data_IF_012198840861
#
_entry.id   IF_012198840861
#
_cell.length_a   1.000
_cell.length_b   1.000
_cell.length_c   1.000
_cell.angle_alpha   90.00
_cell.angle_beta   90.00
_cell.angle_gamma   90.00
#
_symmetry.space_group_name_H-M   'P 1'
#
loop_
_entity.id
_entity.type
_entity.pdbx_description
1 polymer ?
#
# COMPACT_ATOMS: atom_id res chain seq x y z
N UNK A 1 23.26 14.32 45.21
CA UNK A 1 23.90 13.99 46.89
C UNK A 1 23.44 12.80 47.37
N UNK A 2 21.74 12.38 47.08
CA UNK A 2 20.80 10.87 47.83
C UNK A 2 21.52 9.87 46.72
N UNK A 3 21.69 10.02 45.56
CA UNK A 3 21.89 8.81 44.78
C UNK A 3 23.36 8.35 45.26
N UNK A 4 24.70 9.29 45.53
CA UNK A 4 25.81 8.89 45.88
C UNK A 4 25.91 8.12 47.25
N UNK A 5 25.03 8.43 48.12
CA UNK A 5 24.78 7.83 50.14
C UNK A 5 24.21 6.68 49.54
N UNK A 6 23.01 6.70 48.69
CA UNK A 6 22.35 5.46 48.39
C UNK A 6 23.64 3.84 48.14
N UNK A 7 23.92 4.29 47.02
CA UNK A 7 25.19 3.17 46.50
C UNK A 7 25.99 3.28 47.23
N UNK A 8 26.44 3.54 48.40
CA UNK A 8 27.31 3.55 49.37
C UNK A 8 26.81 2.33 50.19
N UNK A 9 25.39 2.84 50.84
CA UNK A 9 24.61 2.25 51.23
C UNK A 9 24.79 0.70 50.87
N UNK A 10 24.17 0.55 49.07
CA UNK A 10 24.00 -0.87 48.74
C UNK A 10 24.59 -1.00 47.55
N UNK A 11 25.89 -1.37 47.91
CA UNK A 11 26.68 -1.56 47.11
C UNK A 11 27.01 -2.46 46.12
N UNK A 12 25.78 -3.61 46.44
CA UNK A 12 25.89 -4.80 45.26
C UNK A 12 24.09 -4.68 44.54
N UNK A 13 23.01 -4.05 44.73
CA UNK A 13 22.30 -3.46 44.30
C UNK A 13 22.72 -2.41 43.09
N UNK A 14 23.34 -1.29 43.29
CA UNK A 14 23.92 -0.28 42.60
C UNK A 14 25.08 -0.79 41.79
N UNK A 15 26.00 -1.88 41.87
CA UNK A 15 27.08 -2.52 41.26
C UNK A 15 25.72 -3.40 40.54
N UNK A 16 24.90 -4.28 40.47
CA UNK A 16 24.13 -4.73 39.77
C UNK A 16 23.16 -3.68 38.53
N UNK A 17 22.75 -2.49 39.05
CA UNK A 17 22.45 -1.67 38.29
C UNK A 17 23.19 -1.05 36.94
N UNK A 18 24.22 -0.56 37.71
CA UNK A 18 25.61 -0.67 36.47
C UNK A 18 26.26 -1.74 35.49
N UNK A 19 25.89 -2.79 36.11
CA UNK A 19 26.61 -3.58 34.99
C UNK A 19 25.17 -3.68 34.18
N UNK A 20 23.71 -3.97 34.78
CA UNK A 20 22.96 -4.05 33.62
C UNK A 20 22.70 -2.78 32.69
N UNK A 21 23.16 -1.39 33.23
CA UNK A 21 22.92 -0.25 32.19
C UNK A 21 24.13 -0.23 31.29
N UNK A 22 25.31 -1.20 31.58
CA UNK A 22 26.47 -1.43 30.77
C UNK A 22 25.97 -2.10 30.05
N UNK A 23 25.56 -3.48 30.02
CA UNK A 23 25.32 -4.46 29.37
C UNK A 23 24.30 -4.13 28.34
N UNK A 24 22.83 -3.62 28.85
CA UNK A 24 21.90 -2.84 27.37
C UNK A 24 22.80 -1.35 26.94
N UNK A 25 23.47 -0.93 27.28
CA UNK A 25 24.20 0.48 26.19
C UNK A 25 24.99 -0.70 25.62
N UNK A 26 25.80 -2.10 25.97
CA UNK A 26 26.33 -2.65 24.88
C UNK A 26 25.66 -3.18 24.20
N UNK A 27 24.45 -3.80 24.27
CA UNK A 27 23.33 -4.27 23.18
C UNK A 27 22.80 -3.47 22.59
N UNK A 28 22.86 -2.33 22.84
CA UNK A 28 22.11 -1.03 22.04
C UNK A 28 22.95 -0.71 20.92
N UNK A 29 24.42 -0.43 21.02
CA UNK A 29 25.82 -0.14 20.79
C UNK A 29 25.67 -1.49 19.54
N UNK A 30 25.49 -2.76 19.68
CA UNK A 30 26.00 -3.78 18.80
C UNK A 30 24.83 -3.61 17.94
N UNK A 31 23.36 -3.47 18.77
CA UNK A 31 22.31 -3.32 17.41
C UNK A 31 22.57 -2.40 16.32
N UNK A 32 22.76 -1.09 17.20
CA UNK A 32 22.92 -0.24 16.15
C UNK A 32 23.94 -0.07 15.03
N UNK A 33 25.17 -1.04 15.30
CA UNK A 33 26.08 -1.33 14.74
C UNK A 33 25.80 -2.21 13.21
N UNK A 34 24.72 -2.99 13.86
CA UNK A 34 24.31 -4.01 12.93
C UNK A 34 23.15 -3.30 11.62
N UNK A 35 23.09 -1.84 11.63
CA UNK A 35 21.75 -1.37 10.87
C UNK A 35 22.61 -0.70 9.92
N UNK A 36 22.20 -1.11 8.42
CA UNK A 36 22.40 -0.72 7.12
C UNK A 36 23.41 0.94 6.98
N UNK A 37 22.76 1.23 7.68
CA UNK A 37 22.69 3.28 8.08
C UNK A 37 22.46 3.83 9.33
N UNK A 38 24.10 3.85 9.51
CA UNK A 38 24.09 4.40 11.36
C UNK A 38 23.30 5.88 11.76
N UNK A 39 23.69 6.78 10.55
CA UNK A 39 23.42 7.94 10.52
C UNK A 39 22.28 8.50 10.54
N UNK A 40 21.16 7.60 10.04
CA UNK A 40 19.95 8.02 10.30
C UNK A 40 19.50 7.23 11.46
N UNK A 41 20.23 6.34 12.27
CA UNK A 41 20.25 5.49 13.49
C UNK A 41 19.98 6.30 14.34
N UNK A 42 21.34 6.68 14.47
CA UNK A 42 21.57 8.02 15.33
C UNK A 42 20.38 8.68 15.52
N UNK A 43 20.78 9.96 14.56
CA UNK A 43 19.48 10.77 14.15
C UNK A 43 17.80 10.27 14.90
N UNK A 44 17.54 9.44 14.29
CA UNK A 44 16.12 8.54 15.00
C UNK A 44 16.69 8.22 16.29
N UNK A 45 17.27 7.69 16.95
CA UNK A 45 17.43 8.01 18.88
C UNK A 45 17.25 9.23 19.28
N UNK A 46 17.98 10.46 18.37
CA UNK A 46 17.82 11.77 19.31
C UNK A 46 16.48 12.29 19.23
N UNK A 47 15.80 11.84 18.13
CA UNK A 47 13.93 11.88 18.03
C UNK A 47 13.30 11.31 18.91
N UNK A 48 13.37 9.87 19.29
CA UNK A 48 12.80 9.23 19.83
C UNK A 48 13.07 9.81 21.89
N UNK A 49 14.34 10.17 21.88
CA UNK A 49 14.59 11.07 23.13
C UNK A 49 14.12 12.25 23.28
N UNK A 50 13.80 13.05 22.54
CA UNK A 50 13.10 14.43 22.25
C UNK A 50 11.57 13.92 22.08
N UNK A 51 11.17 12.76 21.97
CA UNK A 51 9.68 12.20 22.29
C UNK A 51 9.74 11.79 23.29
N UNK A 52 10.73 10.96 24.21
CA UNK A 52 10.20 10.90 25.71
C UNK A 52 10.10 11.87 26.53
N UNK A 53 10.88 12.93 26.55
CA UNK A 53 10.57 13.81 27.17
C UNK A 53 9.47 14.40 27.11
N UNK A 54 9.16 14.76 26.22
CA UNK A 54 7.26 15.03 25.57
C UNK A 54 6.31 13.82 26.86
N UNK A 55 6.95 13.06 26.24
CA UNK A 55 5.75 11.46 26.92
C UNK A 55 5.87 11.75 28.63
N UNK A 56 7.39 11.66 29.05
CA UNK A 56 7.68 11.96 30.40
C UNK A 56 6.61 13.13 31.53
N UNK A 57 6.70 13.86 30.56
CA UNK A 57 6.02 15.27 30.84
C UNK A 57 4.43 15.15 31.06
N UNK A 58 4.00 14.49 30.00
CA UNK A 58 2.49 13.96 29.85
C UNK A 58 2.19 12.75 30.73
N UNK A 59 2.82 12.14 31.26
CA UNK A 59 2.63 11.06 32.25
C UNK A 59 2.37 11.85 34.09
N UNK A 60 3.20 12.85 33.43
CA UNK A 60 2.96 13.20 35.33
C UNK A 60 2.05 14.36 35.31
N UNK A 61 1.51 15.26 33.90
CA UNK A 61 0.67 16.35 34.16
C UNK A 61 -0.83 15.97 33.97
N UNK A 62 -0.97 14.89 32.61
CA UNK A 62 -2.42 14.37 32.46
C UNK A 62 -2.71 13.12 32.96
N UNK A 63 -1.73 11.90 32.98
CA UNK A 63 -1.87 10.65 33.44
C UNK A 63 -1.89 10.86 35.13
N UNK A 64 -1.18 11.63 35.87
CA UNK A 64 -1.04 11.52 37.67
C UNK A 64 -0.06 10.91 37.58
N UNK A 65 0.70 10.39 36.98
CA UNK A 65 1.44 9.20 37.27
C UNK A 65 2.63 9.94 38.88
N UNK A 66 3.06 10.13 39.85
CA UNK A 66 3.61 10.82 40.18
C UNK A 66 4.70 10.08 40.61
N UNK A 67 4.41 8.42 40.41
CA UNK A 67 5.71 8.02 40.56
C UNK A 67 6.95 7.75 39.47
N UNK A 68 8.33 7.77 39.89
CA UNK A 68 9.16 7.88 38.60
C UNK A 68 9.69 6.59 38.01
N UNK A 69 9.58 5.16 38.89
CA UNK A 69 9.36 4.11 38.00
C UNK A 69 7.37 3.49 37.24
N UNK A 70 6.86 3.94 38.03
CA UNK A 70 5.62 3.72 37.23
C UNK A 70 5.88 4.46 35.17
N UNK A 71 6.26 5.88 35.45
CA UNK A 71 6.67 6.66 34.25
C UNK A 71 7.15 5.77 33.70
N UNK A 72 8.42 4.96 34.04
CA UNK A 72 9.90 4.75 33.32
C UNK A 72 8.88 3.65 32.90
N UNK A 73 8.31 2.37 33.68
CA UNK A 73 7.87 1.32 33.36
C UNK A 73 6.53 1.94 31.84
N UNK A 74 5.84 2.69 31.98
CA UNK A 74 4.96 3.02 31.10
C UNK A 74 5.78 3.35 29.49
N UNK A 75 6.91 4.13 29.56
CA UNK A 75 7.54 4.21 28.43
C UNK A 75 7.79 3.41 28.11
N UNK A 76 8.73 2.78 29.01
CA UNK A 76 9.81 1.23 28.44
C UNK A 76 9.09 0.70 27.82
N UNK A 77 7.97 -0.04 28.32
CA UNK A 77 6.68 -0.58 27.85
C UNK A 77 6.16 -0.28 26.45
N UNK A 78 6.05 1.25 26.37
CA UNK A 78 5.72 1.78 24.55
C UNK A 78 6.87 1.45 23.71
N UNK A 79 8.06 1.67 23.88
CA UNK A 79 9.40 1.88 23.37
C UNK A 79 10.13 0.74 22.98
N UNK A 80 9.56 -0.82 24.05
CA UNK A 80 9.79 -1.73 23.39
C UNK A 80 8.83 -2.52 22.42
N UNK A 81 7.66 -2.02 22.56
CA UNK A 81 6.59 -2.86 21.34
C UNK A 81 6.63 -1.79 20.41
N UNK A 82 6.86 -0.25 20.22
CA UNK A 82 7.77 0.02 19.12
C UNK A 82 8.66 -0.47 18.01
N UNK A 83 10.26 -0.96 19.29
CA UNK A 83 11.03 -2.16 18.70
C UNK A 83 10.31 -3.15 18.28
N UNK A 84 9.63 -4.14 18.88
CA UNK A 84 9.08 -4.93 18.81
C UNK A 84 8.40 -4.72 17.50
N UNK A 85 7.75 -4.32 17.32
CA UNK A 85 6.97 -3.94 15.50
C UNK A 85 7.75 -3.62 14.65
N UNK A 86 8.34 -2.65 15.34
CA UNK A 86 9.35 -2.31 14.02
C UNK A 86 10.49 -3.38 12.96
N UNK A 87 11.28 -4.47 14.58
CA UNK A 87 11.76 -5.32 14.14
C UNK A 87 11.14 -6.61 13.05
N UNK A 88 9.53 -6.63 13.55
CA UNK A 88 8.49 -7.67 13.11
C UNK A 88 8.42 -6.94 11.95
N UNK A 89 8.27 -6.07 11.45
CA UNK A 89 7.88 -5.05 10.35
C UNK A 89 9.68 -5.45 9.25
N UNK A 90 11.03 -5.73 9.48
CA UNK A 90 12.09 -5.83 8.99
C UNK A 90 11.73 -6.81 8.77
N UNK A 91 11.82 -7.99 9.80
CA UNK A 91 11.37 -9.94 9.41
C UNK A 91 10.75 -9.86 8.54
N UNK A 92 9.64 -9.44 7.91
CA UNK A 92 8.16 -9.75 7.14
C UNK A 92 9.00 -8.70 5.69
N UNK A 93 9.95 -8.03 5.51
CA UNK A 93 9.59 -7.52 4.42
C UNK A 93 11.18 -7.86 4.20
N UNK A 94 11.83 -8.54 4.82
CA UNK A 94 12.99 -9.60 4.33
C UNK A 94 12.39 -11.15 3.39
N UNK A 95 11.23 -11.66 4.71
CA UNK A 95 10.92 -12.33 4.17
C UNK A 95 9.97 -12.54 3.11
N UNK A 96 8.70 -11.63 2.53
CA UNK A 96 7.79 -11.32 1.87
C UNK A 96 7.71 -9.88 0.81
N UNK A 97 8.23 -8.93 1.50
CA UNK A 97 8.88 -7.93 0.47
C UNK A 97 7.98 -7.14 1.10
N UNK A 98 7.12 -7.11 1.95
CA UNK A 98 6.30 -5.92 2.28
C UNK A 98 6.29 -6.11 4.34
N UNK A 99 6.30 -4.67 5.05
CA UNK A 99 6.28 -4.79 6.04
C UNK A 99 5.36 -5.14 7.02
N UNK A 100 3.87 -5.54 6.14
CA UNK A 100 2.35 -6.02 6.88
C UNK A 100 1.89 -5.32 7.93
N UNK A 101 1.49 -6.01 8.59
CA UNK A 101 0.77 -5.45 9.68
C UNK A 101 1.66 -4.79 10.82
N UNK A 102 2.51 -5.30 11.29
CA UNK A 102 3.46 -4.47 12.01
C UNK A 102 4.05 -3.51 11.57
N UNK A 103 4.27 -3.07 10.29
CA UNK A 103 4.14 -1.78 9.87
C UNK A 103 3.72 -1.21 10.17
N UNK A 104 2.02 -1.26 9.85
CA UNK A 104 0.65 -0.67 10.51
C UNK A 104 0.73 -0.04 11.51
N UNK A 105 0.89 -1.01 12.56
CA UNK A 105 1.16 -0.88 14.11
C UNK A 105 2.69 -0.26 14.55
N UNK A 106 3.30 0.39 13.57
CA UNK A 106 4.73 1.21 14.02
C UNK A 106 3.88 2.72 13.90
N UNK A 107 3.00 2.77 12.81
CA UNK A 107 2.68 4.33 12.48
C UNK A 107 1.20 4.26 13.55
N UNK A 108 0.45 3.27 13.37
CA UNK A 108 -0.62 3.49 14.71
C UNK A 108 -0.43 3.79 16.15
N UNK A 109 1.10 3.02 16.83
CA UNK A 109 2.01 3.79 17.86
C UNK A 109 2.20 4.71 17.94
N UNK A 110 2.59 5.55 16.53
CA UNK A 110 3.37 6.76 16.35
C UNK A 110 2.75 8.00 16.52
N UNK A 111 0.81 7.63 15.59
CA UNK A 111 -0.47 8.56 16.22
C UNK A 111 -0.62 8.65 17.42
N UNK A 112 -0.26 7.54 17.93
CA UNK A 112 -0.75 7.78 19.46
C UNK A 112 0.02 8.59 20.11
N UNK A 113 1.38 8.39 19.95
CA UNK A 113 2.64 9.08 20.73
C UNK A 113 2.70 10.87 19.99
N UNK A 114 1.64 11.38 19.51
CA UNK A 114 1.62 12.47 18.80
C UNK A 114 0.53 13.26 19.96
N UNK A 115 -0.12 12.72 20.47
CA UNK A 115 -1.43 13.13 21.77
C UNK A 115 -0.36 13.57 22.24
N UNK A 116 0.43 13.34 23.49
CA UNK A 116 1.77 14.18 24.06
C UNK A 116 1.77 15.16 23.73
N UNK A 117 2.44 15.48 23.07
CA UNK A 117 2.62 16.42 21.85
C UNK A 117 1.72 18.26 22.12
N UNK A 118 0.27 17.26 21.40
CA UNK A 118 -0.47 18.75 21.25
C UNK A 118 -1.12 18.88 22.90
N UNK A 119 -0.90 17.76 23.19
CA UNK A 119 -1.71 18.22 25.01
C UNK A 119 -0.35 19.15 25.77
N UNK A 120 0.72 18.70 25.73
CA UNK A 120 1.73 19.87 26.70
C UNK A 120 2.02 20.67 26.32
N UNK A 121 1.73 21.37 24.66
CA UNK A 121 2.49 22.23 23.97
C UNK A 121 1.22 22.94 23.13
N UNK A 122 0.02 22.81 23.17
CA UNK A 122 -0.41 23.64 22.24
C UNK A 122 -1.02 23.40 20.69
N UNK A 123 -1.35 23.64 20.00
CA UNK A 123 -1.49 23.45 18.26
C UNK A 123 -0.08 23.83 18.17
N UNK A 124 0.57 25.52 18.15
CA UNK A 124 1.93 25.46 17.06
C UNK A 124 3.22 24.15 17.97
N UNK A 125 3.37 24.12 18.96
CA UNK A 125 4.44 23.41 19.86
C UNK A 125 3.80 22.11 19.39
N UNK A 126 2.73 21.64 19.51
CA UNK A 126 2.50 20.55 19.51
C UNK A 126 2.58 19.82 18.48
N UNK A 127 2.22 20.45 17.46
CA UNK A 127 3.29 20.16 15.20
C UNK A 127 4.44 20.33 15.92
N UNK A 128 5.09 20.87 16.34
CA UNK A 128 6.80 20.57 16.18
C UNK A 128 7.12 19.64 16.80
N UNK A 129 6.77 19.46 18.19
CA UNK A 129 6.90 18.08 18.88
C UNK A 129 6.53 16.79 18.51
N UNK A 130 5.53 16.96 17.60
CA UNK A 130 5.09 15.65 16.71
C UNK A 130 5.88 15.32 15.38
N UNK A 131 6.43 16.43 15.26
CA UNK A 131 6.93 16.21 13.68
C UNK A 131 8.34 15.78 14.00
N UNK A 132 9.10 16.41 15.08
CA UNK A 132 10.41 16.49 15.14
C UNK A 132 10.72 15.20 16.46
N UNK A 133 9.39 14.66 16.91
CA UNK A 133 9.41 13.62 17.64
C UNK A 133 9.08 12.82 17.58
N UNK A 134 8.03 12.02 17.67
CA UNK A 134 7.78 10.80 17.01
C UNK A 134 7.69 10.51 15.70
N UNK A 135 7.04 11.52 14.80
CA UNK A 135 7.23 10.93 13.38
C UNK A 135 8.16 10.83 12.54
N UNK A 136 9.25 12.08 12.98
CA UNK A 136 10.64 12.05 12.31
C UNK A 136 11.20 10.71 12.72
N UNK A 137 11.03 10.16 14.33
CA UNK A 137 11.79 9.41 14.63
C UNK A 137 11.53 8.04 13.86
N UNK A 138 10.01 7.66 13.96
CA UNK A 138 9.36 6.70 12.61
C UNK A 138 9.97 6.45 11.20
N UNK A 139 10.41 7.79 10.69
CA UNK A 139 10.93 7.52 9.73
C UNK A 139 12.17 7.22 9.23
N UNK A 140 13.12 8.07 10.14
CA UNK A 140 14.69 7.66 10.16
C UNK A 140 14.72 6.22 10.78
N UNK A 141 13.86 5.59 11.60
CA UNK A 141 14.02 3.95 12.23
C UNK A 141 13.64 3.51 10.95
N UNK A 142 12.57 3.94 10.24
CA UNK A 142 12.30 3.31 8.69
C UNK A 142 13.73 3.06 7.49
N UNK A 143 14.10 4.39 7.33
CA UNK A 143 15.68 4.28 7.01
C UNK A 143 16.41 3.77 7.46
N UNK A 144 16.48 3.61 8.49
CA UNK A 144 18.56 3.03 9.46
C UNK A 144 17.71 1.58 9.11
N UNK A 145 16.27 0.77 9.26
CA UNK A 145 16.69 -0.72 9.04
C UNK A 145 16.88 -0.49 7.70
N UNK A 146 16.41 0.01 6.43
CA UNK A 146 16.69 -0.17 5.45
C UNK A 146 15.37 -0.76 4.75
N UNK A 147 13.78 -0.27 5.09
CA UNK A 147 13.03 -0.80 5.20
C UNK A 147 12.37 -0.27 3.36
N UNK A 148 13.28 1.08 3.10
CA UNK A 148 12.65 2.17 1.96
C UNK A 148 13.28 1.89 0.80
N UNK A 149 14.13 1.17 0.57
CA UNK A 149 15.20 0.87 -0.82
C UNK A 149 15.08 -0.46 -1.21
N UNK A 150 14.00 0.00 -2.29
CA UNK A 150 13.95 -1.04 -3.76
C UNK A 150 14.21 -0.12 -4.71
N UNK A 151 15.14 0.83 -5.06
CA UNK A 151 15.76 1.41 -6.38
C UNK A 151 15.89 -0.10 -7.47
N UNK A 152 16.23 -1.16 -6.61
CA UNK A 152 16.75 -2.23 -7.90
C UNK A 152 16.08 -3.46 -8.85
N UNK A 153 14.55 -2.84 -8.43
CA UNK A 153 13.32 -3.67 -9.23
C UNK A 153 12.34 -2.76 -9.74
N UNK A 154 12.40 -2.16 -10.89
CA UNK A 154 11.42 -1.44 -11.27
C UNK A 154 9.85 -1.88 -11.77
N UNK A 155 9.87 -2.70 -10.41
CA UNK A 155 8.14 -3.81 -10.90
C UNK A 155 7.54 -4.06 -9.69
N UNK A 156 8.92 -3.91 -8.06
CA UNK A 156 8.22 -4.38 -6.73
C UNK A 156 6.79 -3.55 -6.26
N UNK A 157 5.94 -3.72 -6.77
CA UNK A 157 4.15 -3.05 -5.97
C UNK A 157 4.83 -2.81 -4.65
N UNK A 158 4.92 -1.37 -4.31
CA UNK A 158 4.94 -0.91 -2.70
C UNK A 158 4.00 -2.08 -1.85
N UNK A 159 4.25 -2.70 -1.43
CA UNK A 159 3.34 -3.95 -0.68
C UNK A 159 3.16 -3.44 0.86
N UNK A 160 3.65 -2.06 1.41
CA UNK A 160 2.78 -1.63 2.52
C UNK A 160 1.56 -1.60 2.76
N UNK A 161 0.69 -1.93 3.73
CA UNK A 161 -0.65 -1.06 3.71
C UNK A 161 -0.95 -0.54 3.73
N UNK A 162 0.66 0.74 4.18
CA UNK A 162 0.21 1.82 3.77
C UNK A 162 0.32 2.65 2.65
N UNK A 163 0.51 1.90 1.34
CA UNK A 163 0.36 2.28 -0.22
C UNK A 163 -1.20 2.17 -0.17
N UNK A 164 -1.46 1.05 0.30
CA UNK A 164 -3.43 0.62 -0.13
C UNK A 164 -4.48 1.44 1.09
N UNK A 165 -3.88 1.90 1.95
CA UNK A 165 -4.53 2.71 2.52
C UNK A 165 -4.15 3.93 2.59
N UNK A 166 -3.06 4.35 1.71
CA UNK A 166 -2.64 5.61 1.71
C UNK A 166 -3.52 6.22 0.30
N UNK A 167 -3.49 4.92 -0.61
CA UNK A 167 -4.20 5.16 -1.51
C UNK A 167 -5.53 5.40 -1.64
N UNK A 168 -6.12 4.71 -0.72
CA UNK A 168 -7.87 4.24 -0.47
C UNK A 168 -8.27 5.61 -0.05
N UNK A 169 -7.22 6.25 1.62
CA UNK A 169 -7.10 7.60 1.65
C UNK A 169 -6.99 8.79 1.07
N UNK A 170 -5.84 8.51 0.02
CA UNK A 170 -5.70 9.61 -1.40
C UNK A 170 -6.71 9.53 -2.23
N UNK A 171 -7.44 8.12 -2.47
CA UNK A 171 -8.61 8.07 -2.96
C UNK A 171 -10.11 8.80 -2.47
N UNK A 172 -9.71 8.64 -1.03
CA UNK A 172 -11.27 9.02 -0.96
C UNK A 172 -11.04 10.98 -0.39
N UNK A 173 -9.45 11.11 -0.20
CA UNK A 173 -9.63 12.38 0.11
C UNK A 173 -9.63 13.25 -1.40
N UNK A 174 -9.01 12.62 -2.25
CA UNK A 174 -9.05 13.18 -3.72
C UNK A 174 -10.71 12.99 -4.09
N UNK A 175 -11.28 12.10 -3.83
CA UNK A 175 -13.19 12.13 -3.88
C UNK A 175 -13.71 13.28 -3.40
N UNK A 176 -13.13 13.24 -2.33
CA UNK A 176 -13.68 14.61 -1.66
C UNK A 176 -13.14 15.89 -2.37
N UNK A 177 -12.09 15.43 -2.36
CA UNK A 177 -11.54 17.12 -3.44
C UNK A 177 -11.73 17.48 -4.75
N UNK A 178 -12.33 16.24 -5.33
CA UNK A 178 -12.55 15.99 -6.74
C UNK A 178 -11.30 16.23 -7.59
N UNK A 179 -10.22 15.50 -7.32
CA UNK A 179 -8.65 15.44 -7.92
C UNK A 179 -8.67 14.34 -8.70
N UNK A 180 -9.24 13.43 -8.88
CA UNK A 180 -9.45 12.30 -9.56
C UNK A 180 -9.54 12.75 -11.50
N UNK A 181 -9.48 13.41 -11.42
CA UNK A 181 -10.28 13.62 -13.57
C UNK A 181 -8.42 14.67 -13.52
N UNK A 182 -7.44 14.17 -14.39
CA UNK A 182 -6.33 15.06 -15.39
C UNK A 182 -7.14 16.17 -16.00
N UNK A 183 -7.16 17.60 -15.66
CA UNK A 183 -7.77 18.34 -16.86
C UNK A 183 -9.55 18.88 -16.27
N UNK A 184 -9.43 18.90 -14.87
CA UNK A 184 -10.15 20.27 -14.89
C UNK A 184 -9.57 21.57 -13.75
N UNK A 185 -10.14 22.53 -14.39
CA UNK A 185 -9.16 23.74 -14.03
C UNK A 185 -10.18 24.11 -12.63
N UNK A 186 -9.64 25.03 -11.84
CA UNK A 186 -9.94 25.25 -10.63
C UNK A 186 -11.02 26.02 -10.30
N UNK A 187 -11.56 27.05 -11.53
CA UNK A 187 -12.60 27.46 -11.96
C UNK A 187 -14.04 26.52 -12.00
N UNK A 188 -13.60 25.63 -12.56
CA UNK A 188 -14.81 24.75 -12.98
C UNK A 188 -15.24 23.82 -11.80
N UNK A 189 -14.11 23.66 -10.75
CA UNK A 189 -14.22 22.76 -9.82
C UNK A 189 -15.73 23.82 -8.51
N UNK A 190 -14.91 25.19 -8.71
CA UNK A 190 -15.87 25.89 -7.68
C UNK A 190 -17.46 26.47 -8.51
N UNK A 191 -17.82 26.50 -9.67
CA UNK A 191 -18.57 26.04 -10.22
C UNK A 191 -19.56 24.51 -9.89
N UNK A 192 -18.99 23.64 -10.32
CA UNK A 192 -19.59 22.61 -9.86
C UNK A 192 -20.40 22.59 -8.12
N UNK A 193 -19.33 22.87 -7.33
CA UNK A 193 -19.82 23.14 -6.09
C UNK A 193 -20.86 24.13 -5.63
N UNK A 194 -20.98 24.93 -6.79
CA UNK A 194 -21.83 26.23 -6.98
C UNK A 194 -23.49 25.78 -7.20
N UNK A 195 -22.99 24.64 -8.03
CA UNK A 195 -24.65 23.69 -8.96
C UNK A 195 -25.00 22.96 -8.22
N UNK A 196 -24.23 22.00 -7.48
CA UNK A 196 -24.51 20.92 -6.49
C UNK A 196 -25.13 21.97 -4.88
N UNK A 197 -24.53 22.82 -4.37
CA UNK A 197 -25.41 23.88 -3.54
C UNK A 197 -26.49 24.52 -3.65
N UNK A 198 -27.02 24.84 -5.49
CA UNK A 198 -28.53 25.09 -6.22
C UNK A 198 -29.13 24.36 -5.96
N UNK A 199 -28.62 23.21 -6.75
CA UNK A 199 -29.74 21.75 -6.53
C UNK A 199 -29.86 21.41 -4.96
N UNK A 200 -29.23 21.79 -4.10
CA UNK A 200 -29.52 21.27 -2.49
C UNK A 200 -30.44 22.48 -2.09
N UNK A 201 -30.39 23.57 -2.27
CA UNK A 201 -31.48 24.56 -2.05
C UNK A 201 -32.92 24.41 -3.07
N UNK A 202 -32.39 24.37 -3.66
CA UNK A 202 -33.96 24.80 -5.40
C UNK A 202 -34.59 23.58 -4.51
N UNK A 203 -34.45 22.11 -4.29
CA UNK A 203 -35.08 20.78 -3.80
C UNK A 203 -35.46 21.37 -2.57
N UNK A 204 -35.45 22.45 -1.54
CA UNK A 204 -36.33 21.86 -0.34
C UNK A 204 -37.74 22.76 -0.12
N UNK A 205 -38.03 21.94 0.15
CA UNK A 205 -39.88 22.54 0.36
C UNK A 205 -40.00 24.20 0.59
N UNK A 206 -39.48 24.52 1.77
CA UNK A 206 -39.85 25.84 2.19
C UNK A 206 -38.45 26.54 2.22
N UNK A 207 -38.14 27.25 1.47
CA UNK A 207 -37.01 28.47 1.21
C UNK A 207 -37.61 29.56 1.74
N UNK A 208 -36.91 30.42 3.35
CA UNK A 208 -37.04 31.21 3.84
C UNK A 208 -36.71 32.25 3.21
N UNK A 209 -36.14 33.41 3.60
CA UNK A 209 -35.88 34.42 2.92
C UNK A 209 -34.10 34.62 2.31
N UNK A 210 -33.32 34.30 3.77
CA UNK A 210 -31.80 33.60 3.49
C UNK A 210 -31.67 32.76 2.66
N UNK A 211 -32.40 31.44 2.62
CA UNK A 211 -31.84 30.51 1.82
C UNK A 211 -32.72 31.07 0.16
N UNK A 212 -33.51 31.60 0.29
CA UNK A 212 -33.30 32.47 -1.46
C UNK A 212 -32.19 32.96 -2.06
N UNK A 213 -31.63 33.98 -1.04
CA UNK A 213 -30.36 35.38 -0.95
C UNK A 213 -29.75 33.79 -0.82
N UNK A 214 -29.48 32.79 -0.68
CA UNK A 214 -27.98 31.70 -0.63
C UNK A 214 -28.21 31.09 -1.98
N UNK A 215 -29.50 30.45 -2.34
CA UNK A 215 -29.62 30.07 -3.54
C UNK A 215 -29.50 31.03 -5.06
N UNK A 216 -29.67 31.97 -4.92
CA UNK A 216 -29.40 33.24 -5.89
C UNK A 216 -28.06 33.25 -5.72
N UNK A 217 -27.54 33.71 -5.12
CA UNK A 217 -25.89 33.59 -4.97
C UNK A 217 -25.46 32.22 -5.50
N UNK A 218 -25.73 31.49 -5.10
CA UNK A 218 -25.27 29.67 -5.79
C UNK A 218 -25.30 29.32 -7.15
N UNK A 219 -26.60 30.43 -7.63
CA UNK A 219 -26.78 29.72 -9.18
C UNK A 219 -25.71 30.93 -9.96
N UNK A 220 -25.59 32.17 -9.35
CA UNK A 220 -24.93 33.36 -9.83
C UNK A 220 -23.38 32.95 -9.94
N UNK A 221 -22.68 32.16 -9.35
CA UNK A 221 -21.62 31.47 -8.90
C UNK A 221 -21.63 30.20 -9.72
N UNK A 222 -22.65 30.01 -10.06
CA UNK A 222 -22.44 28.52 -11.19
C UNK A 222 -22.52 29.04 -12.47
N UNK A 223 -22.35 30.12 -12.80
CA UNK A 223 -22.62 30.87 -14.03
C UNK A 223 -23.44 30.32 -15.27
N UNK A 224 -24.61 29.96 -15.11
CA UNK A 224 -25.58 29.12 -15.14
C UNK A 224 -26.38 30.42 -16.19
N UNK A 225 -26.19 31.87 -15.88
CA UNK A 225 -26.67 32.61 -16.63
C UNK A 225 -26.38 33.01 -18.26
N UNK A 226 -24.92 32.75 -18.07
CA UNK A 226 -23.56 32.80 -19.28
C UNK A 226 -23.34 31.43 -19.88
N UNK A 227 -23.38 30.30 -19.37
CA UNK A 227 -23.24 29.53 -19.69
C UNK A 227 -24.15 28.04 -19.83
N UNK A 228 -24.24 27.61 -21.33
CA UNK A 228 -25.45 26.75 -21.47
C UNK A 228 -25.44 25.43 -20.98
N UNK A 229 -24.12 24.98 -21.14
CA UNK A 229 -24.00 23.85 -20.47
C UNK A 229 -24.40 23.30 -18.76
N UNK A 230 -23.45 24.87 -17.96
CA UNK A 230 -23.97 24.27 -16.46
C UNK A 230 -25.45 24.70 -16.13
N UNK A 231 -26.30 25.05 -16.98
CA UNK A 231 -27.65 25.22 -16.89
C UNK A 231 -28.12 24.50 -18.02
N UNK A 232 -27.84 23.36 -18.73
CA UNK A 232 -28.21 21.77 -18.51
C UNK A 232 -27.91 21.12 -17.62
N UNK A 233 -26.91 20.76 -17.29
CA UNK A 233 -26.36 20.32 -15.87
C UNK A 233 -27.08 20.23 -14.46
N UNK A 234 -27.30 21.51 -14.21
CA UNK A 234 -28.30 22.26 -13.19
C UNK A 234 -29.77 21.49 -13.62
N UNK A 235 -30.18 21.82 -14.74
CA UNK A 235 -31.30 21.39 -14.87
C UNK A 235 -31.79 19.80 -15.04
N UNK A 236 -30.38 19.05 -15.52
CA UNK A 236 -30.71 17.61 -15.04
C UNK A 236 -30.65 17.29 -13.97
N UNK A 237 -29.69 17.44 -13.13
CA UNK A 237 -29.53 17.29 -11.80
C UNK A 237 -30.67 17.20 -10.63
N UNK A 238 -31.68 18.98 -11.01
CA UNK A 238 -33.07 19.20 -10.40
C UNK A 238 -33.92 18.35 -10.71
N UNK A 239 -33.84 17.39 -11.99
CA UNK A 239 -35.25 16.90 -12.88
C UNK A 239 -34.92 15.41 -12.05
N UNK A 240 -33.47 14.97 -11.72
CA UNK A 240 -33.19 13.51 -11.16
C UNK A 240 -33.44 13.52 -9.87
N UNK A 241 -32.92 14.89 -8.98
CA UNK A 241 -33.62 14.67 -7.44
C UNK A 241 -34.79 15.12 -7.34
N UNK A 242 -35.96 15.69 -8.01
CA UNK A 242 -37.30 15.88 -7.93
C UNK A 242 -37.97 14.56 -8.47
N UNK A 243 -37.50 14.23 -9.14
CA UNK A 243 -37.89 12.72 -10.13
C UNK A 243 -37.59 11.35 -8.73
N UNK A 244 -36.59 11.85 -8.03
CA UNK A 244 -36.29 10.81 -7.39
C UNK A 244 -37.48 9.15 -6.32
N UNK A 245 -37.81 10.30 -6.15
CA UNK A 245 -39.61 9.99 -5.77
C UNK A 245 -40.13 9.11 -6.32
N UNK A 246 -39.68 9.11 -7.69
CA UNK A 246 -40.38 8.13 -8.78
C UNK A 246 -39.64 6.64 -9.02
N UNK A 247 -38.77 6.93 -8.36
CA UNK A 247 -37.60 5.86 -8.52
C UNK A 247 -38.16 4.59 -7.83
N UNK A 248 -38.46 4.79 -6.60
CA UNK A 248 -39.33 3.47 -5.70
C UNK A 248 -40.63 3.36 -6.27
N UNK A 249 -41.25 3.82 -7.46
CA UNK A 249 -42.28 3.60 -8.01
C UNK A 249 -41.91 2.95 -9.37
N UNK A 250 -40.80 3.06 -9.89
CA UNK A 250 -40.40 2.09 -11.24
C UNK A 250 -40.32 0.85 -11.02
N UNK A 251 -41.12 -0.23 -11.49
CA UNK A 251 -41.01 -1.77 -11.63
C UNK A 251 -39.93 -1.99 -12.04
N UNK A 252 -39.04 -2.51 -11.56
CA UNK A 252 -37.61 -3.06 -12.04
C UNK A 252 -37.90 -4.38 -12.35
N UNK A 253 -37.95 -4.88 -13.11
CA UNK A 253 -38.43 -6.22 -13.67
C UNK A 253 -37.52 -7.21 -12.83
N UNK A 254 -37.88 -8.57 -12.83
CA UNK A 254 -37.35 -9.65 -12.14
C UNK A 254 -35.72 -9.61 -12.38
N UNK A 255 -34.69 -9.48 -11.72
CA UNK A 255 -33.34 -9.66 -11.41
C UNK A 255 -32.93 -10.92 -12.49
N UNK A 256 -33.94 -12.40 -12.05
CA UNK A 256 -33.77 -13.32 -12.21
C UNK A 256 -34.51 -13.99 -12.91
N UNK A 257 -35.15 -13.43 -13.74
CA UNK A 257 -36.07 -13.47 -14.92
C UNK A 257 -34.96 -14.19 -15.87
N UNK A 258 -35.15 -15.45 -16.58
CA UNK A 258 -34.64 -15.46 -17.95
C UNK A 258 -34.96 -14.45 -18.68
N UNK A 259 -34.08 -14.32 -19.78
CA UNK A 259 -34.79 -13.12 -20.43
C UNK A 259 -35.57 -14.27 -21.16
N UNK A 260 -36.80 -13.61 -21.58
CA UNK A 260 -37.60 -14.57 -22.37
C UNK A 260 -37.01 -14.61 -23.90
N UNK A 261 -37.10 -15.66 -24.22
CA UNK A 261 -36.65 -16.17 -25.21
C UNK A 261 -37.10 -15.04 -26.47
N UNK A 262 -36.22 -14.49 -27.08
CA UNK A 262 -36.48 -13.29 -28.04
C UNK A 262 -37.32 -14.13 -29.29
N UNK A 263 -38.19 -13.54 -29.43
CA UNK A 263 -39.03 -13.95 -30.61
C UNK A 263 -38.22 -13.26 -31.69
N UNK A 264 -36.95 -14.20 -31.71
CA UNK A 264 -36.26 -14.30 -33.15
C UNK A 264 -37.33 -14.31 -34.69
N UNK A 265 -37.46 -13.04 -34.82
CA UNK A 265 -37.95 -13.16 -36.42
C UNK A 265 -37.53 -14.23 -36.76
N UNK A 266 -38.54 -15.10 -37.86
CA UNK A 266 -37.77 -15.90 -38.68
C UNK A 266 -36.69 -15.88 -39.72
N UNK A 267 -35.63 -15.65 -39.39
CA UNK A 267 -34.72 -15.42 -40.68
C UNK A 267 -34.83 -15.90 -42.30
N UNK A 268 -34.84 -15.10 -43.16
CA UNK A 268 -35.72 -15.49 -44.21
C UNK A 268 -34.52 -16.64 -44.88
N UNK A 269 -35.88 -17.60 -45.10
CA UNK A 269 -35.04 -18.98 -45.97
C UNK A 269 -33.32 -18.33 -46.42
N UNK A 270 -32.51 -18.78 -45.93
CA UNK A 270 -31.15 -19.18 -46.53
C UNK A 270 -31.99 -19.88 -48.14
N UNK A 271 -31.79 -19.08 -49.25
CA UNK A 271 -31.56 -19.88 -50.46
C UNK A 271 -30.42 -20.28 -50.50
N UNK A 272 -30.18 -21.74 -50.38
CA UNK A 272 -28.92 -22.65 -50.55
C UNK A 272 -28.40 -21.74 -51.76
N UNK A 273 -27.35 -20.89 -51.55
CA UNK A 273 -26.46 -20.45 -52.86
C UNK A 273 -25.52 -21.68 -53.14
N UNK A 274 -26.06 -22.62 -53.96
CA UNK A 274 -25.24 -23.18 -55.39
C UNK A 274 -24.23 -22.84 -56.04
N UNK A 275 -22.80 -22.59 -55.58
CA UNK A 275 -21.61 -21.96 -56.36
C UNK A 275 -21.49 -22.71 -57.29
N UNK A 276 -22.15 -21.42 -58.47
CA UNK A 276 -21.92 -22.11 -59.52
C UNK A 276 -20.43 -22.15 -59.67
N UNK A 277 -19.80 -23.26 -60.19
CA UNK A 277 -18.40 -23.31 -60.51
C UNK A 277 -18.03 -22.74 -61.76
N UNK A 278 -17.53 -21.41 -60.82
CA UNK A 278 -17.10 -20.40 -62.05
C UNK A 278 -15.48 -19.97 -61.03
N UNK A 279 -14.33 -20.96 -61.01
CA UNK A 279 -13.20 -20.55 -61.11
C UNK A 279 -12.48 -19.88 -60.14
N UNK A 280 -12.71 -19.59 -58.69
CA UNK A 280 -12.14 -18.97 -57.68
C UNK A 280 -11.19 -19.88 -56.82
N UNK A 281 -10.49 -20.43 -57.29
CA UNK A 281 -9.20 -21.55 -56.57
C UNK A 281 -8.33 -19.64 -55.59
N UNK A 282 -8.69 -19.79 -54.28
CA UNK A 282 -8.43 -19.13 -53.42
C UNK A 282 -7.50 -20.07 -53.12
N UNK A 283 -5.66 -19.67 -52.94
CA UNK A 283 -4.54 -20.47 -52.58
C UNK A 283 -5.14 -20.40 -50.92
N UNK A 284 -5.49 -21.20 -50.66
CA UNK A 284 -5.11 -21.56 -49.10
C UNK A 284 -3.65 -21.41 -48.75
N UNK A 285 -2.85 -20.50 -48.45
CA UNK A 285 -1.58 -20.69 -48.07
C UNK A 285 -2.00 -21.50 -47.00
N UNK A 286 -1.01 -22.74 -47.27
CA UNK A 286 -0.67 -23.59 -46.11
C UNK A 286 -0.03 -22.68 -44.62
N UNK A 287 -0.69 -22.74 -43.52
CA UNK A 287 -0.22 -22.70 -42.34
C UNK A 287 0.99 -23.34 -42.53
N UNK A 288 2.22 -22.79 -42.08
CA UNK A 288 3.62 -23.48 -41.93
C UNK A 288 3.15 -24.32 -40.80
N UNK A 289 3.76 -25.49 -40.72
CA UNK A 289 3.51 -26.44 -39.71
C UNK A 289 4.20 -25.83 -38.69
N UNK A 290 3.29 -25.94 -37.29
CA UNK A 290 4.34 -25.67 -35.69
C UNK A 290 5.79 -26.16 -36.20
N UNK A 291 6.80 -25.06 -35.98
CA UNK A 291 7.94 -25.76 -35.46
C UNK A 291 8.00 -26.99 -35.16
N UNK A 292 8.46 -27.91 -35.59
CA UNK A 292 8.91 -29.27 -35.02
C UNK A 292 9.57 -28.98 -33.89
N UNK A 293 9.11 -29.98 -32.81
CA UNK A 293 9.69 -29.69 -31.07
C UNK A 293 10.69 -30.69 -31.50
N UNK A 294 11.96 -30.04 -32.00
CA UNK A 294 13.25 -30.23 -31.81
C UNK A 294 13.81 -31.18 -30.60
N UNK A 295 13.21 -32.30 -30.83
CA UNK A 295 13.59 -33.76 -29.84
C UNK A 295 14.79 -33.46 -29.15
N UNK A 296 15.64 -32.69 -30.45
CA UNK A 296 17.15 -32.87 -29.65
C UNK A 296 17.22 -31.83 -28.10
N UNK A 297 18.55 -32.57 -27.42
CA UNK A 297 19.30 -31.32 -26.20
C UNK A 297 18.86 -30.34 -26.76
N UNK A 298 18.85 -29.59 -25.54
CA UNK A 298 18.46 -27.79 -26.30
C UNK A 298 20.40 -27.58 -26.08
N UNK A 299 20.42 -27.37 -27.30
CA UNK A 299 22.36 -26.07 -27.15
C UNK A 299 22.44 -25.07 -26.41
N UNK A 300 21.65 -24.73 -25.50
CA UNK A 300 21.79 -24.23 -24.60
C UNK A 300 22.15 -24.79 -22.80
N UNK A 301 21.40 -26.23 -23.04
CA UNK A 301 22.58 -27.35 -22.01
C UNK A 301 23.42 -26.92 -21.54
N UNK A 302 24.41 -27.70 -22.31
CA UNK A 302 25.89 -27.29 -22.53
C UNK A 302 26.50 -26.69 -21.57
N UNK A 303 25.98 -25.29 -21.63
CA UNK A 303 26.71 -23.73 -21.57
C UNK A 303 25.75 -23.70 -19.91
N UNK A 304 24.56 -24.09 -19.90
CA UNK A 304 24.18 -23.98 -18.62
C UNK A 304 24.81 -25.32 -17.73
N UNK A 305 25.37 -26.77 -18.03
CA UNK A 305 26.02 -27.00 -17.73
C UNK A 305 27.31 -27.23 -17.02
N UNK A 306 28.12 -26.33 -18.09
CA UNK A 306 29.46 -25.49 -17.91
C UNK A 306 29.80 -24.40 -17.04
N UNK A 307 28.17 -24.02 -16.84
CA UNK A 307 28.84 -22.96 -15.62
C UNK A 307 28.08 -22.64 -14.71
N UNK A 308 27.39 -24.05 -14.16
CA UNK A 308 27.07 -24.74 -12.89
C UNK A 308 27.62 -25.96 -12.53
N UNK A 309 29.02 -25.86 -13.28
CA UNK A 309 29.39 -27.34 -12.99
C UNK A 309 29.82 -28.16 -11.73
N UNK A 310 30.06 -26.93 -10.86
CA UNK A 310 30.57 -26.79 -9.39
C UNK A 310 29.41 -26.72 -8.68
N UNK A 311 28.43 -26.55 -8.53
CA UNK A 311 26.93 -27.17 -8.29
C UNK A 311 26.50 -28.16 -8.55
N UNK A 312 26.52 -28.40 -10.07
CA UNK A 312 25.82 -29.58 -10.40
C UNK A 312 26.91 -31.28 -9.78
N UNK A 313 27.97 -30.70 -9.53
CA UNK A 313 29.22 -31.48 -9.09
C UNK A 313 29.06 -31.65 -7.57
N UNK A 314 28.29 -31.07 -7.34
CA UNK A 314 28.04 -30.92 -5.72
C UNK A 314 26.62 -31.78 -5.22
N UNK A 315 25.91 -32.03 -6.54
CA UNK A 315 24.47 -32.71 -6.16
C UNK A 315 23.77 -31.48 -6.52
N UNK A 316 23.71 -30.46 -7.05
CA UNK A 316 22.70 -28.80 -6.80
C UNK A 316 22.44 -29.28 -7.88
N UNK A 317 21.61 -28.03 -8.07
CA UNK A 317 20.84 -27.79 -9.33
C UNK A 317 20.48 -26.51 -9.49
N UNK A 318 20.99 -25.84 -10.36
CA UNK A 318 20.26 -24.63 -11.39
C UNK A 318 18.89 -23.89 -10.66
N UNK A 319 18.35 -23.14 -10.63
CA UNK A 319 17.04 -22.81 -10.47
C UNK A 319 16.75 -21.96 -11.59
N UNK A 320 15.15 -22.39 -11.86
CA UNK A 320 14.73 -22.14 -13.16
C UNK A 320 15.32 -20.53 -13.33
N UNK A 321 15.41 -19.34 -12.15
CA UNK A 321 15.48 -18.33 -12.61
C UNK A 321 17.09 -18.12 -12.72
N UNK A 322 17.70 -18.63 -12.61
CA UNK A 322 19.44 -18.61 -12.93
C UNK A 322 19.44 -19.22 -14.36
N UNK A 323 18.25 -19.97 -14.76
CA UNK A 323 18.34 -20.28 -16.32
C UNK A 323 17.66 -19.70 -17.23
N UNK A 324 16.85 -18.81 -16.22
CA UNK A 324 16.35 -17.24 -17.23
C UNK A 324 17.59 -16.20 -17.65
N UNK A 325 18.52 -16.29 -16.59
CA UNK A 325 19.14 -15.38 -16.73
C UNK A 325 20.35 -15.53 -18.37
N UNK A 326 19.96 -16.70 -19.26
CA UNK A 326 20.47 -16.77 -20.63
C UNK A 326 19.62 -16.91 -21.39
N UNK A 327 18.26 -15.91 -21.14
CA UNK A 327 17.15 -14.92 -22.61
C UNK A 327 16.05 -16.13 -22.67
N UNK A 328 16.15 -17.01 -21.93
CA UNK A 328 15.21 -18.11 -22.56
C UNK A 328 13.65 -18.14 -21.11
N UNK A 329 12.28 -18.34 -22.22
CA UNK A 329 11.28 -18.04 -21.51
C UNK A 329 11.27 -19.51 -20.80
N UNK A 330 10.22 -19.01 -19.81
CA UNK A 330 9.76 -19.99 -18.70
C UNK A 330 9.92 -21.63 -19.13
N UNK A 331 8.97 -22.45 -20.30
CA UNK A 331 8.84 -23.50 -20.24
C UNK A 331 10.22 -23.90 -20.89
N UNK A 332 11.34 -23.23 -21.59
CA UNK A 332 12.45 -23.87 -21.95
C UNK A 332 13.40 -23.90 -20.81
N UNK A 333 13.50 -22.71 -19.90
CA UNK A 333 13.72 -23.22 -18.92
C UNK A 333 13.94 -24.39 -17.96
N UNK A 334 12.02 -25.01 -17.76
CA UNK A 334 11.88 -25.44 -17.36
C UNK A 334 12.76 -27.07 -18.24
N UNK A 335 12.88 -27.05 -19.56
CA UNK A 335 13.30 -28.26 -20.09
C UNK A 335 14.50 -27.92 -20.14
N UNK A 336 15.77 -27.55 -19.99
CA UNK A 336 17.12 -27.55 -19.07
C UNK A 336 17.19 -27.48 -18.27
N UNK A 337 16.20 -27.49 -17.62
CA UNK A 337 16.40 -28.24 -16.03
C UNK A 337 16.54 -29.55 -15.89
N UNK A 338 15.17 -30.27 -16.75
CA UNK A 338 14.91 -31.75 -16.45
C UNK A 338 16.60 -31.87 -17.53
N UNK A 339 16.77 -31.69 -18.42
CA UNK A 339 17.82 -32.49 -19.45
C UNK A 339 19.28 -32.50 -18.53
N UNK A 340 19.30 -31.45 -17.22
CA UNK A 340 20.21 -31.62 -16.40
C UNK A 340 20.30 -32.40 -15.15
N UNK A 341 19.08 -33.25 -15.16
CA UNK A 341 19.02 -33.75 -14.33
C UNK A 341 19.79 -34.99 -14.48
N UNK A 342 20.87 -36.29 -13.68
CA UNK A 342 21.66 -36.78 -14.01
C UNK A 342 20.23 -38.09 -13.70
N UNK A 343 20.19 -38.76 -14.92
CA UNK A 343 19.81 -40.05 -15.29
C UNK A 343 19.80 -40.79 -14.08
N UNK A 344 19.40 -41.07 -13.41
CA UNK A 344 18.94 -41.81 -12.06
C UNK A 344 18.94 -43.15 -12.40
N UNK A 345 20.32 -44.00 -12.64
CA UNK A 345 20.30 -44.94 -12.94
C UNK A 345 19.47 -46.12 -11.96
N UNK A 346 18.65 -46.53 -13.19
CA UNK A 346 17.10 -47.41 -13.01
C UNK A 346 18.03 -48.35 -11.75
N UNK A 347 17.89 -48.63 -10.60
CA UNK A 347 17.79 -49.86 -9.51
C UNK A 347 16.66 -50.70 -10.03
N UNK A 348 17.56 -51.93 -11.13
CA UNK A 348 16.48 -52.38 -11.56
C UNK A 348 15.85 -53.37 -10.60
N UNK A 349 14.79 -53.46 -10.27
CA UNK A 349 13.53 -53.80 -8.52
C UNK A 349 14.21 -55.45 -9.04
N UNK A 350 14.93 -55.80 -8.19
CA UNK A 350 14.76 -57.62 -8.15
C UNK A 350 13.87 -57.82 -7.04
N UNK A 351 13.25 -59.04 -7.60
CA UNK A 351 12.23 -59.79 -7.44
C UNK A 351 12.24 -60.45 -6.00
#
# INVERSE_FOLDING_TARGET
MFIISWADAHPLPAAVGVVAAVAVLALVVRAFRALPYPAPAVAAAVCTAYSADTAWRFAGHHLGMVDTAERAALFAAGEIALLATALMARHNVLATGSPGVPGLLVWAITGVQIIPAFAESGAVGGTVRAFFGPVLAALLWHLAMGLEIRHKRPGAVSGALLAVVGRELRERLLSRLGLAQRGRDAAQLTRDRATATAVRLASRPNLRGWGKRRLASAVARAKVGTDENQKAELLALLRARRGAALLSSVDVGDPWAAPAPAHVPALPEYTEYTPSAAGYTVPFAAFPPPPEDDDGPDPLTEKVRAEYADLIDAGGRPSIRQIRAFGVGQPRAERIQAELEPTAEVIPWSR
#
